data_IF_256431521018
#
_entry.id   IF_256431521018
#
_cell.length_a   1.000
_cell.length_b   1.000
_cell.length_c   1.000
_cell.angle_alpha   90.00
_cell.angle_beta   90.00
_cell.angle_gamma   90.00
#
_symmetry.space_group_name_H-M   'P 1'
#
loop_
_entity.id
_entity.type
_entity.pdbx_description
1 polymer ?
#
# COMPACT_ATOMS: atom_id res chain seq x y z
N UNK A 1 -4.34 11.71 -26.86
CA UNK A 1 -3.89 12.05 -25.55
C UNK A 1 -2.39 11.28 -25.38
N UNK A 2 -1.40 11.91 -25.22
CA UNK A 2 -0.31 11.25 -24.92
C UNK A 2 0.13 10.57 -23.05
N UNK A 3 0.48 9.43 -22.70
CA UNK A 3 0.06 8.97 -21.95
C UNK A 3 1.73 9.53 -21.56
N UNK A 4 2.29 10.10 -20.41
CA UNK A 4 3.37 10.31 -20.20
C UNK A 4 3.75 8.91 -19.46
N UNK A 5 4.81 7.74 -19.75
CA UNK A 5 5.13 6.56 -18.95
C UNK A 5 6.30 7.22 -17.87
N UNK A 6 6.96 8.30 -18.07
CA UNK A 6 7.70 8.71 -17.50
C UNK A 6 7.89 9.47 -15.88
N UNK A 7 6.96 10.21 -16.68
CA UNK A 7 5.55 10.54 -15.25
C UNK A 7 5.09 10.18 -14.30
N UNK A 8 4.38 8.52 -15.02
CA UNK A 8 4.42 7.67 -14.22
C UNK A 8 4.57 6.78 -13.57
N UNK A 9 5.73 6.51 -13.61
CA UNK A 9 7.00 5.86 -12.97
C UNK A 9 7.36 6.53 -11.94
N UNK A 10 7.84 7.98 -12.19
CA UNK A 10 8.47 8.66 -11.47
C UNK A 10 7.15 9.09 -9.80
N UNK A 11 5.89 9.17 -9.94
CA UNK A 11 4.97 9.16 -9.32
C UNK A 11 4.72 7.77 -8.49
N UNK A 12 5.18 6.93 -8.87
CA UNK A 12 5.14 5.15 -8.32
C UNK A 12 6.29 5.36 -7.23
N UNK A 13 7.71 5.50 -7.96
CA UNK A 13 8.94 5.94 -6.92
C UNK A 13 8.17 7.13 -6.01
N UNK A 14 8.10 7.81 -6.43
CA UNK A 14 7.93 9.25 -5.33
C UNK A 14 7.22 8.72 -4.11
N UNK A 15 6.12 7.81 -4.71
CA UNK A 15 5.10 7.16 -3.52
C UNK A 15 5.54 6.15 -2.65
N UNK A 16 6.66 5.38 -3.18
CA UNK A 16 7.33 4.24 -2.84
C UNK A 16 7.86 4.36 -1.15
N UNK A 17 7.45 3.45 -0.49
CA UNK A 17 8.55 3.84 0.97
C UNK A 17 9.13 2.57 0.94
N UNK A 18 8.86 2.04 2.17
CA UNK A 18 10.08 0.78 2.36
C UNK A 18 9.33 -0.45 2.71
N UNK A 19 9.29 -0.82 1.36
CA UNK A 19 8.81 -2.21 0.60
C UNK A 19 7.01 -2.15 0.64
N UNK A 20 6.64 -0.76 0.36
CA UNK A 20 5.40 -0.51 -0.26
C UNK A 20 5.35 0.98 -0.86
N UNK A 21 4.20 0.90 -1.54
CA UNK A 21 3.73 2.42 -2.21
C UNK A 21 2.49 3.35 -1.54
N UNK A 22 2.77 4.01 -1.15
CA UNK A 22 1.25 4.97 -1.09
C UNK A 22 0.44 5.27 -2.02
N UNK A 23 -0.68 4.98 -2.23
CA UNK A 23 -1.86 5.70 -3.37
C UNK A 23 -1.38 6.71 -3.91
N UNK A 24 -1.34 7.72 -3.02
CA UNK A 24 -0.45 9.27 -3.11
C UNK A 24 0.30 9.55 -1.71
N UNK A 25 0.17 10.84 -1.97
CA UNK A 25 0.91 11.81 -0.35
C UNK A 25 0.95 11.35 0.76
N UNK A 26 1.75 11.59 1.52
CA UNK A 26 1.65 11.12 2.82
C UNK A 26 0.79 11.19 3.78
N UNK A 27 -0.37 12.28 3.01
CA UNK A 27 -0.71 13.58 4.10
C UNK A 27 -2.54 12.65 3.74
N UNK A 28 -2.23 12.20 3.10
CA UNK A 28 -4.01 11.71 2.32
C UNK A 28 -4.61 10.24 2.64
N UNK A 29 -3.51 9.62 2.17
CA UNK A 29 -3.65 8.17 2.76
C UNK A 29 -1.83 7.74 2.60
N UNK A 30 -1.81 7.69 4.07
CA UNK A 30 -0.67 7.08 4.63
C UNK A 30 -0.22 5.72 4.93
N UNK A 31 -0.92 5.02 4.14
CA UNK A 31 -0.81 3.18 4.48
C UNK A 31 -0.22 2.92 3.09
N UNK A 32 -0.54 1.32 2.98
CA UNK A 32 -0.51 0.68 2.33
C UNK A 32 -1.97 -0.03 2.13
N UNK A 33 -2.76 0.32 0.88
CA UNK A 33 -3.97 -0.56 0.37
C UNK A 33 -4.20 -1.21 -0.31
N UNK A 34 -5.00 -2.65 0.01
CA UNK A 34 -4.82 -3.85 -0.51
C UNK A 34 -4.86 -3.74 -2.13
N UNK A 35 -6.35 -3.15 -2.43
CA UNK A 35 -6.52 -2.94 -4.11
C UNK A 35 -5.86 -1.66 -4.44
N UNK A 36 -5.21 -1.05 -4.01
CA UNK A 36 -4.31 0.19 -4.60
C UNK A 36 -2.81 -0.77 -4.69
N UNK A 37 -2.39 -1.44 -3.92
CA UNK A 37 -1.05 -1.90 -4.09
C UNK A 37 -1.23 -3.20 -5.43
N UNK A 38 -2.30 -3.83 -5.50
CA UNK A 38 -2.30 -4.84 -6.46
C UNK A 38 -2.23 -4.08 -8.16
N UNK A 39 -2.66 -2.77 -8.47
CA UNK A 39 -2.54 -2.43 -9.49
C UNK A 39 -1.50 -1.47 -9.06
N UNK A 40 -1.14 -0.86 -8.49
CA UNK A 40 0.79 -0.96 -8.45
C UNK A 40 1.86 -1.52 -8.73
N UNK A 41 2.11 -2.97 -8.30
CA UNK A 41 2.64 -4.23 -8.10
C UNK A 41 2.86 -4.23 -9.77
N UNK A 42 0.97 -3.87 -10.07
CA UNK A 42 1.11 -4.53 -11.97
C UNK A 42 2.00 -3.12 -12.38
N UNK A 43 1.74 -2.05 -12.33
CA UNK A 43 2.49 -1.00 -13.18
C UNK A 43 4.13 -1.03 -13.18
N UNK A 44 4.30 -1.53 -11.61
CA UNK A 44 5.96 -1.65 -11.27
C UNK A 44 6.59 -2.86 -12.17
N UNK A 45 5.70 -3.92 -12.56
CA UNK A 45 6.15 -5.06 -12.96
C UNK A 45 6.52 -4.75 -14.33
N UNK A 46 6.26 -3.41 -15.07
CA UNK A 46 6.27 -2.84 -16.66
C UNK A 46 8.49 -2.57 -16.20
N UNK A 47 8.35 -2.18 -15.32
CA UNK A 47 10.03 -1.72 -15.43
C UNK A 47 10.76 -2.42 -14.21
N UNK A 48 10.32 -2.82 -13.16
CA UNK A 48 11.02 -3.21 -11.81
C UNK A 48 10.21 -4.33 -11.35
N UNK A 49 10.24 -5.28 -11.84
CA UNK A 49 9.33 -6.38 -11.63
C UNK A 49 9.98 -6.83 -9.83
N UNK A 50 11.22 -6.42 -8.73
CA UNK A 50 11.60 -6.09 -7.67
C UNK A 50 10.98 -5.75 -6.73
N UNK A 51 9.96 -4.75 -7.10
CA UNK A 51 9.49 -3.17 -6.43
C UNK A 51 7.97 -4.20 -7.11
N UNK A 52 7.75 -5.07 -7.77
CA UNK A 52 6.23 -5.19 -7.64
C UNK A 52 6.18 -6.53 -7.03
N UNK A 53 7.43 -7.26 -6.93
CA UNK A 53 7.38 -8.43 -5.70
C UNK A 53 7.14 -8.21 -4.47
N UNK A 54 8.17 -6.85 -4.04
CA UNK A 54 7.96 -6.19 -2.66
C UNK A 54 6.65 -5.85 -2.41
N UNK A 55 6.45 -4.94 -3.39
CA UNK A 55 4.67 -4.41 -2.96
C UNK A 55 4.03 -5.80 -2.53
N UNK A 56 3.84 -6.81 -3.32
CA UNK A 56 3.07 -7.95 -3.08
C UNK A 56 3.47 -8.37 -1.59
N UNK A 57 4.42 -9.08 -1.63
CA UNK A 57 5.17 -9.80 -0.42
C UNK A 57 4.84 -8.91 0.63
N UNK A 58 4.69 -7.55 0.76
CA UNK A 58 4.77 -6.75 2.00
C UNK A 58 3.27 -6.75 2.01
N UNK A 59 2.37 -6.40 1.25
CA UNK A 59 0.81 -6.88 1.81
C UNK A 59 0.41 -8.01 2.56
N UNK A 60 1.43 -9.05 2.03
CA UNK A 60 0.66 -10.76 1.95
C UNK A 60 1.25 -10.98 3.57
N UNK A 61 2.59 -10.18 3.91
CA UNK A 61 3.07 -9.87 5.06
C UNK A 61 2.00 -9.96 6.23
N UNK A 62 0.79 -9.14 5.91
CA UNK A 62 0.01 -8.27 6.94
C UNK A 62 -1.11 -9.77 6.59
N UNK A 63 -1.45 -10.73 5.99
CA UNK A 63 -2.25 -11.81 6.08
C UNK A 63 -3.10 -12.45 7.60
N UNK A 64 -3.30 -12.58 7.80
CA UNK A 64 -4.68 -12.95 9.05
C UNK A 64 -4.64 -14.36 8.95
N UNK A 65 -4.49 -15.34 10.11
CA UNK A 65 -4.21 -16.25 10.31
C UNK A 65 -5.50 -17.46 9.53
N UNK A 66 -6.39 -16.62 9.39
CA UNK A 66 -7.41 -17.69 8.49
C UNK A 66 -7.71 -17.19 7.26
N UNK A 67 -6.46 -16.37 6.84
CA UNK A 67 -6.30 -16.33 5.07
C UNK A 67 -6.20 -15.16 4.53
N UNK A 68 -7.49 -14.32 5.57
CA UNK A 68 -7.70 -12.73 5.25
C UNK A 68 -6.74 -12.31 4.90
N UNK A 69 -6.43 -11.16 3.65
CA UNK A 69 -5.52 -10.34 3.55
C UNK A 69 -6.06 -8.69 3.96
N UNK A 70 -6.01 -7.92 4.65
CA UNK A 70 -6.23 -6.40 4.77
C UNK A 70 -6.44 -5.57 3.76
N UNK A 71 -7.71 -4.92 4.16
CA UNK A 71 -7.89 -4.07 3.08
C UNK A 71 -6.87 -2.58 3.08
N UNK A 72 -6.38 -2.54 4.48
CA UNK A 72 -5.60 -1.44 5.04
C UNK A 72 -4.48 -1.83 5.80
N UNK A 73 -2.87 -1.66 5.45
CA UNK A 73 -1.84 -2.02 6.09
C UNK A 73 -1.08 -0.99 6.53
N UNK A 74 -1.05 -0.87 8.02
CA UNK A 74 -0.42 0.08 8.75
C UNK A 74 0.93 0.23 8.84
N UNK A 75 2.09 0.51 8.50
CA UNK A 75 2.82 0.12 8.71
C UNK A 75 4.13 0.68 9.46
N UNK A 76 3.26 2.48 10.40
CA UNK A 76 3.55 3.22 10.97
C UNK A 76 2.53 3.46 11.62
N UNK A 77 2.30 3.45 12.95
CA UNK A 77 1.09 3.85 13.56
C UNK A 77 1.15 4.85 14.12
N UNK A 78 0.40 5.99 13.07
CA UNK A 78 -0.22 6.90 13.45
C UNK A 78 -1.15 7.14 13.62
N UNK A 79 -1.38 7.15 15.38
CA UNK A 79 -2.90 6.77 15.83
C UNK A 79 -3.94 7.60 15.63
N UNK A 80 -3.87 9.13 15.03
CA UNK A 80 -4.78 9.87 14.98
C UNK A 80 -6.35 9.58 13.53
N UNK A 81 -5.25 8.94 12.59
CA UNK A 81 -5.75 8.18 11.52
C UNK A 81 -6.03 7.17 11.70
N UNK A 82 -5.64 6.22 12.40
CA UNK A 82 -6.14 4.12 12.75
C UNK A 82 -7.28 4.84 13.42
N UNK A 83 -7.71 6.20 14.65
CA UNK A 83 -9.13 6.03 15.46
C UNK A 83 -10.05 6.40 14.12
N UNK A 84 -9.28 7.27 13.33
CA UNK A 84 -10.61 7.48 12.04
C UNK A 84 -11.19 6.78 11.45
N UNK A 85 -10.45 5.74 10.93
CA UNK A 85 -11.19 4.54 10.42
C UNK A 85 -11.34 3.27 11.25
N UNK A 86 -10.95 3.35 12.67
CA UNK A 86 -11.76 2.44 13.20
C UNK A 86 -13.18 2.54 13.39
N UNK A 87 -13.28 3.98 13.83
CA UNK A 87 -14.42 4.83 13.69
C UNK A 87 -15.36 4.59 12.70
N UNK A 88 -14.71 4.04 11.65
CA UNK A 88 -15.52 3.78 9.93
C UNK A 88 -15.44 2.94 9.46
N UNK A 89 -15.73 1.58 10.25
CA UNK A 89 -16.31 1.02 9.87
C UNK A 89 -14.87 -0.52 8.88
N UNK A 90 -14.13 -0.05 9.10
CA UNK A 90 -13.19 -0.69 7.94
C UNK A 90 -12.54 -1.42 8.97
N UNK A 91 -12.20 -3.13 8.37
CA UNK A 91 -11.43 -4.39 8.97
C UNK A 91 -10.00 -3.65 9.07
N UNK A 92 -9.59 -3.38 9.80
CA UNK A 92 -7.92 -3.07 9.96
C UNK A 92 -7.06 -4.01 10.74
N UNK A 93 -6.19 -4.54 10.56
CA UNK A 93 -5.22 -5.10 11.17
C UNK A 93 -3.68 -4.41 10.38
N UNK A 94 -2.98 -3.98 11.58
CA UNK A 94 -1.67 -3.72 11.59
C UNK A 94 -0.90 -5.05 11.83
N UNK A 95 0.56 -4.88 11.25
CA UNK A 95 0.96 -6.10 11.58
C UNK A 95 1.63 -6.19 12.91
N UNK A 96 1.15 -4.90 13.57
CA UNK A 96 1.84 -5.13 15.01
C UNK A 96 0.35 -5.19 15.76
N UNK A 97 -0.57 -5.45 15.45
CA UNK A 97 -1.52 -5.78 16.35
C UNK A 97 -2.42 -7.11 16.74
N UNK A 98 -1.38 -8.14 16.62
CA UNK A 98 -1.75 -9.46 16.77
C UNK A 98 -2.08 -10.13 17.82
#
# INVERSE_FOLDING_TARGET
MKVSINKAKKTLIGNRRKGYTLPTNNKLYPAQWNWDSGFIALGYSYFNLNFALKEINTLLDGQWKDGMVPHILFHNTRTNFIQIILHGIVVIKSTHLE
#
